data_IF_900260798974
#
_entry.id   IF_900260798974
#
_cell.length_a   1.000
_cell.length_b   1.000
_cell.length_c   1.000
_cell.angle_alpha   90.00
_cell.angle_beta   90.00
_cell.angle_gamma   90.00
#
_symmetry.space_group_name_H-M   'P 1'
#
loop_
_entity.id
_entity.type
_entity.pdbx_description
1 polymer ?
#
# COMPACT_ATOMS: atom_id res chain seq x y z
N UNK A 1 7.73 -11.80 0.76
CA UNK A 1 6.83 -10.54 1.17
C UNK A 1 7.07 -9.76 0.36
N UNK A 2 7.98 -9.29 0.10
CA UNK A 2 8.91 -8.28 -1.00
C UNK A 2 8.41 -8.23 -2.10
N UNK A 3 8.41 -8.94 -2.97
CA UNK A 3 7.92 -9.44 -3.88
C UNK A 3 5.95 -8.96 -3.98
N UNK A 4 5.24 -9.62 -3.10
CA UNK A 4 4.76 -9.64 -2.97
C UNK A 4 3.31 -8.02 -2.98
N UNK A 5 4.46 -7.27 -2.34
CA UNK A 5 4.47 -5.94 -1.85
C UNK A 5 4.48 -4.87 -3.20
N UNK A 6 5.29 -5.62 -3.98
CA UNK A 6 5.74 -4.96 -5.27
C UNK A 6 4.67 -4.92 -6.26
N UNK A 7 4.50 -6.07 -6.56
CA UNK A 7 3.12 -6.39 -6.98
C UNK A 7 1.74 -6.33 -6.71
N UNK A 8 1.34 -5.70 -5.66
CA UNK A 8 -0.37 -5.49 -5.24
C UNK A 8 0.28 -3.47 -5.15
N UNK A 9 -0.11 -3.56 -6.69
CA UNK A 9 0.08 -1.99 -7.02
C UNK A 9 -1.06 -2.32 -7.91
N UNK A 10 -1.93 -3.24 -7.97
CA UNK A 10 -2.83 -3.80 -9.26
C UNK A 10 -3.97 -3.45 -8.24
N UNK A 11 -5.09 -3.36 -9.91
CA UNK A 11 -6.67 -3.24 -9.24
C UNK A 11 -7.63 -4.38 -8.59
N UNK A 12 -6.93 -5.47 -9.02
CA UNK A 12 -7.91 -6.84 -8.02
C UNK A 12 -6.70 -7.11 -7.61
N UNK A 13 -6.27 -7.00 -6.85
CA UNK A 13 -5.97 -7.99 -5.19
C UNK A 13 -5.54 -9.15 -5.24
N UNK A 14 -6.83 -9.76 -5.29
CA UNK A 14 -6.88 -11.23 -5.41
C UNK A 14 -6.42 -11.93 -6.60
N UNK A 15 -6.09 -11.20 -7.80
CA UNK A 15 -5.74 -11.91 -9.41
C UNK A 15 -4.38 -11.57 -9.16
N UNK A 16 -3.69 -10.56 -8.33
CA UNK A 16 -2.37 -10.16 -8.39
C UNK A 16 -2.45 -11.04 -7.36
N UNK A 17 -2.69 -11.52 -6.30
CA UNK A 17 -2.40 -12.95 -5.27
C UNK A 17 -2.10 -14.06 -5.93
N UNK A 18 -3.18 -14.47 -6.64
CA UNK A 18 -3.37 -15.45 -7.39
C UNK A 18 -1.94 -15.73 -8.48
N UNK A 19 -1.79 -14.45 -9.32
CA UNK A 19 -0.81 -14.56 -10.31
C UNK A 19 0.71 -14.93 -9.49
N UNK A 20 0.94 -14.14 -8.26
CA UNK A 20 2.11 -14.52 -7.59
C UNK A 20 2.06 -16.26 -7.11
N UNK A 21 1.33 -16.82 -6.78
CA UNK A 21 1.31 -17.57 -6.47
C UNK A 21 1.22 -19.04 -7.16
N UNK A 22 0.99 -18.69 -8.90
CA UNK A 22 0.53 -19.73 -9.63
C UNK A 22 2.02 -19.32 -10.71
N UNK A 23 2.72 -18.46 -10.40
CA UNK A 23 3.81 -18.21 -11.32
C UNK A 23 5.23 -18.77 -10.41
N UNK A 24 5.18 -18.64 -8.93
CA UNK A 24 6.32 -18.73 -8.20
C UNK A 24 6.09 -20.79 -8.25
N UNK A 25 5.00 -20.73 -7.75
CA UNK A 25 4.55 -22.88 -7.97
C UNK A 25 5.40 -23.53 -9.34
N UNK A 26 4.85 -22.66 -10.81
CA UNK A 26 5.00 -23.23 -11.69
C UNK A 26 6.92 -22.59 -11.94
N UNK A 27 7.13 -21.75 -11.50
CA UNK A 27 9.11 -21.68 -11.79
C UNK A 27 9.59 -22.58 -10.95
N UNK A 28 9.07 -22.85 -9.46
CA UNK A 28 9.72 -24.09 -8.90
C UNK A 28 9.55 -25.39 -9.59
N UNK A 29 8.16 -26.20 -10.28
CA UNK A 29 7.91 -27.27 -10.90
C UNK A 29 9.02 -27.23 -12.04
N UNK A 30 9.63 -25.91 -12.86
CA UNK A 30 11.13 -26.15 -13.35
C UNK A 30 12.12 -26.09 -12.69
N UNK A 31 12.15 -26.30 -11.05
CA UNK A 31 13.51 -26.29 -10.45
C UNK A 31 14.35 -24.64 -11.26
N UNK A 32 13.28 -23.33 -10.77
CA UNK A 32 13.62 -22.02 -10.95
C UNK A 32 13.17 -21.19 -9.95
N UNK A 33 14.17 -21.75 -8.28
CA UNK A 33 13.85 -21.46 -7.10
C UNK A 33 14.16 -20.13 -6.98
N UNK A 34 13.32 -19.04 -7.29
CA UNK A 34 13.56 -17.83 -7.39
C UNK A 34 13.96 -17.09 -5.66
N UNK A 35 13.25 -17.79 -4.70
CA UNK A 35 13.56 -17.19 -3.47
C UNK A 35 14.60 -17.71 -2.38
N UNK A 36 15.34 -19.12 -3.04
CA UNK A 36 16.22 -19.91 -2.63
C UNK A 36 17.81 -19.34 -3.60
N UNK A 37 17.87 -18.98 -4.99
CA UNK A 37 18.89 -18.58 -5.60
C UNK A 37 17.99 -17.92 -6.66
N UNK A 38 18.07 -16.44 -6.32
CA UNK A 38 17.63 -15.31 -6.94
C UNK A 38 18.49 -15.15 -8.73
N UNK A 39 19.23 -15.45 -8.69
CA UNK A 39 20.12 -15.38 -10.16
C UNK A 39 19.25 -16.43 -11.07
N UNK A 40 18.85 -17.48 -10.39
CA UNK A 40 17.88 -18.39 -11.32
C UNK A 40 16.70 -17.68 -12.10
N UNK A 41 16.05 -16.72 -11.64
CA UNK A 41 15.03 -16.00 -12.33
C UNK A 41 15.78 -15.06 -13.84
N UNK A 42 17.04 -14.74 -13.58
CA UNK A 42 17.80 -14.01 -14.94
C UNK A 42 18.27 -14.70 -15.39
N UNK A 43 19.03 -15.83 -14.69
CA UNK A 43 19.61 -16.85 -15.95
C UNK A 43 18.51 -17.62 -17.01
N UNK A 44 17.13 -17.60 -16.42
CA UNK A 44 15.79 -18.65 -17.19
C UNK A 44 14.90 -17.46 -17.13
N UNK A 45 15.07 -16.45 -17.55
CA UNK A 45 14.83 -15.23 -18.03
C UNK A 45 13.22 -15.43 -18.81
N UNK A 46 13.40 -15.98 -19.81
CA UNK A 46 12.65 -16.68 -20.98
C UNK A 46 11.67 -17.59 -20.28
N UNK A 47 11.85 -18.27 -19.39
CA UNK A 47 11.00 -19.01 -18.52
C UNK A 47 10.07 -17.80 -18.02
N UNK A 48 11.03 -17.72 -16.89
CA UNK A 48 10.21 -16.55 -15.82
C UNK A 48 8.74 -15.84 -17.10
N UNK A 49 9.78 -14.81 -17.70
CA UNK A 49 8.55 -14.42 -18.53
C UNK A 49 7.45 -14.80 -19.64
N UNK A 50 7.49 -16.39 -19.47
CA UNK A 50 6.58 -17.45 -20.10
C UNK A 50 5.41 -17.80 -18.91
N UNK A 51 6.14 -18.00 -18.02
CA UNK A 51 5.24 -18.17 -16.72
C UNK A 51 4.15 -17.22 -16.25
N UNK A 52 5.02 -15.95 -16.42
CA UNK A 52 4.42 -14.86 -16.12
C UNK A 52 3.00 -14.76 -17.41
N UNK A 53 3.26 -14.54 -18.29
CA UNK A 53 2.37 -14.12 -19.77
C UNK A 53 1.37 -15.80 -19.35
N UNK A 54 1.51 -16.50 -19.50
CA UNK A 54 0.76 -17.77 -18.82
C UNK A 54 -0.36 -18.25 -18.06
N UNK A 55 0.24 -18.04 -16.64
CA UNK A 55 -0.54 -17.24 -15.77
C UNK A 55 -1.54 -16.40 -15.88
N UNK A 56 -0.87 -15.27 -16.11
CA UNK A 56 -1.79 -13.88 -16.41
C UNK A 56 -3.36 -14.37 -17.31
N UNK A 57 -2.61 -15.06 -18.44
CA UNK A 57 -3.81 -15.37 -19.27
C UNK A 57 -4.95 -15.97 -18.80
N UNK A 58 -4.40 -17.22 -17.81
CA UNK A 58 -5.42 -17.90 -17.04
C UNK A 58 -5.94 -17.09 -15.80
N UNK A 59 -5.44 -16.38 -15.72
CA UNK A 59 -6.30 -15.46 -14.39
C UNK A 59 -7.03 -14.58 -14.94
N UNK A 60 -6.94 -13.92 -16.08
CA UNK A 60 -7.77 -13.37 -16.84
C UNK A 60 -8.82 -13.91 -17.34
N UNK A 61 -9.41 -15.19 -18.05
CA UNK A 61 -10.37 -16.07 -18.08
C UNK A 61 -10.84 -16.34 -17.01
N UNK A 62 -10.78 -16.00 -15.72
CA UNK A 62 -11.42 -16.65 -14.35
C UNK A 62 -12.11 -15.01 -14.03
N UNK A 63 -10.95 -14.49 -13.84
CA UNK A 63 -11.40 -13.10 -12.84
C UNK A 63 -12.55 -11.95 -13.90
N UNK A 64 -11.96 -11.78 -15.33
CA UNK A 64 -12.50 -10.34 -15.78
C UNK A 64 -13.71 -10.31 -15.57
N UNK A 65 -14.74 -10.95 -16.16
CA UNK A 65 -15.78 -11.10 -16.22
C UNK A 65 -16.44 -10.30 -14.70
N UNK A 66 -16.01 -10.98 -13.57
CA UNK A 66 -16.14 -10.73 -12.31
C UNK A 66 -15.79 -9.33 -11.75
N UNK A 67 -14.40 -9.02 -12.21
CA UNK A 67 -13.94 -7.58 -11.39
C UNK A 67 -14.78 -6.44 -12.41
N UNK A 68 -15.24 -7.01 -13.54
CA UNK A 68 -15.79 -5.91 -14.80
C UNK A 68 -17.05 -5.71 -14.35
N UNK A 69 -17.86 -6.46 -13.65
CA UNK A 69 -19.24 -6.50 -12.81
C UNK A 69 -19.24 -5.82 -12.37
N UNK A 70 -18.26 -5.72 -11.16
CA UNK A 70 -18.54 -5.09 -9.70
C UNK A 70 -17.77 -3.65 -9.90
N UNK A 71 -16.64 -3.49 -10.98
CA UNK A 71 -16.53 -2.18 -11.18
C UNK A 71 -17.11 -1.35 -12.68
N UNK A 72 -18.50 -2.05 -13.27
CA UNK A 72 -19.46 -1.15 -14.09
C UNK A 72 -18.29 -0.94 -15.37
N UNK A 73 -17.38 -2.37 -16.01
CA UNK A 73 -16.76 -1.89 -16.95
C UNK A 73 -16.59 -2.87 -17.84
N UNK A 74 -15.60 -2.99 -18.61
CA UNK A 74 -15.64 -4.01 -20.13
C UNK A 74 -14.36 -5.00 -19.24
N UNK A 75 -14.51 -6.62 -19.41
CA UNK A 75 -13.96 -7.25 -18.99
C UNK A 75 -12.17 -7.29 -19.88
N UNK A 76 -12.09 -6.67 -20.63
CA UNK A 76 -11.18 -6.67 -22.08
C UNK A 76 -10.28 -4.94 -21.17
N UNK A 77 -10.44 -4.85 -20.43
CA UNK A 77 -9.89 -3.51 -19.75
C UNK A 77 -8.92 -4.51 -18.42
N UNK A 78 -9.41 -5.98 -17.81
CA UNK A 78 -8.68 -6.50 -16.95
C UNK A 78 -7.34 -6.79 -17.58
N UNK A 79 -6.23 -6.30 -16.20
CA UNK A 79 -4.57 -6.62 -16.77
C UNK A 79 -4.41 -6.83 -15.54
N UNK A 80 -3.60 -7.81 -15.01
CA UNK A 80 -2.79 -7.42 -13.80
C UNK A 80 -0.97 -6.73 -13.69
N UNK A 81 -0.74 -6.33 -15.44
CA UNK A 81 0.70 -5.81 -15.12
C UNK A 81 -0.34 -4.38 -14.74
N UNK A 82 0.77 -3.85 -14.14
CA UNK A 82 0.67 -2.24 -13.78
C UNK A 82 1.01 -1.51 -14.89
N UNK A 83 0.67 -0.15 -14.52
CA UNK A 83 0.79 1.02 -15.98
C UNK A 83 0.20 0.93 -17.18
N UNK A 84 -0.72 -0.02 -16.96
CA UNK A 84 -1.51 -0.51 -18.60
C UNK A 84 0.21 -1.31 -19.16
N UNK A 85 0.84 -1.53 -19.17
CA UNK A 85 1.92 -2.37 -19.76
C UNK A 85 1.41 -3.48 -20.35
N UNK A 86 1.57 -3.74 -21.91
CA UNK A 86 1.35 -5.11 -22.32
C UNK A 86 2.66 -5.54 -22.45
N UNK A 87 3.28 -4.96 -21.86
CA UNK A 87 4.97 -5.21 -22.18
C UNK A 87 5.39 -6.12 -20.64
N UNK A 88 5.82 -7.62 -20.75
CA UNK A 88 6.10 -8.52 -19.54
C UNK A 88 7.17 -8.47 -19.57
N UNK A 89 8.11 -8.17 -20.55
CA UNK A 89 9.97 -8.07 -20.14
C UNK A 89 9.84 -6.88 -18.78
N UNK A 90 9.29 -5.81 -19.36
CA UNK A 90 9.38 -4.95 -18.34
C UNK A 90 8.69 -5.16 -16.68
N UNK A 91 7.66 -5.33 -17.08
CA UNK A 91 7.12 -6.16 -15.86
C UNK A 91 7.68 -7.32 -14.96
N UNK A 92 8.50 -8.24 -15.77
CA UNK A 92 9.05 -9.13 -14.59
C UNK A 92 10.56 -8.20 -14.05
N UNK A 93 11.27 -7.88 -15.16
CA UNK A 93 12.29 -7.25 -14.51
C UNK A 93 12.36 -6.65 -13.44
N UNK A 94 11.30 -5.02 -13.84
CA UNK A 94 11.20 -4.30 -12.45
C UNK A 94 10.33 -4.57 -11.48
N UNK A 95 9.19 -5.68 -11.66
CA UNK A 95 8.72 -6.39 -10.80
C UNK A 95 8.52 -7.18 -9.52
N UNK A 96 9.56 -7.97 -10.62
CA UNK A 96 9.83 -9.23 -9.68
C UNK A 96 11.11 -9.49 -9.66
N UNK A 97 11.79 -8.99 -10.92
CA UNK A 97 13.57 -9.00 -10.64
C UNK A 97 13.98 -8.46 -9.71
N UNK A 98 13.85 -6.74 -9.64
CA UNK A 98 14.23 -5.81 -8.41
C UNK A 98 14.10 -6.24 -7.29
N UNK A 99 13.09 -6.42 -6.35
CA UNK A 99 12.79 -7.12 -5.23
C UNK A 99 13.51 -8.87 -4.90
N UNK A 100 13.79 -9.43 -6.03
CA UNK A 100 14.71 -10.84 -5.66
C UNK A 100 16.27 -10.39 -6.08
N UNK A 101 16.73 -8.80 -6.38
CA UNK A 101 17.94 -8.36 -6.26
C UNK A 101 18.50 -8.14 -4.60
N UNK A 102 17.52 -7.59 -3.98
CA UNK A 102 17.70 -6.73 -2.79
C UNK A 102 18.88 -7.98 -2.30
N UNK A 103 17.91 -9.01 -1.27
CA UNK A 103 18.46 -10.17 -0.48
C UNK A 103 19.79 -10.59 -1.24
N UNK A 104 20.11 -10.86 -2.65
CA UNK A 104 21.33 -11.48 -3.18
C UNK A 104 21.62 -10.12 -2.87
N UNK A 105 21.67 -9.07 -3.21
CA UNK A 105 22.98 -8.11 -3.53
C UNK A 105 23.02 -8.10 -1.83
N UNK A 106 22.90 -7.96 -0.81
CA UNK A 106 22.45 -7.84 0.84
C UNK A 106 24.22 -9.42 1.49
N UNK A 107 23.43 -10.91 0.66
CA UNK A 107 23.96 -11.47 0.99
C UNK A 107 25.41 -11.43 0.73
N UNK A 108 26.03 -10.75 -0.44
CA UNK A 108 27.08 -10.91 -1.03
C UNK A 108 27.89 -9.95 -0.60
N UNK A 109 27.24 -8.75 -0.18
CA UNK A 109 27.73 -7.32 0.46
C UNK A 109 28.45 -7.64 2.23
N UNK A 110 27.69 -8.99 2.97
CA UNK A 110 27.82 -9.33 3.79
C UNK A 110 29.14 -10.32 3.74
N UNK A 111 29.03 -11.13 2.81
CA UNK A 111 29.97 -11.87 2.39
C UNK A 111 31.63 -11.32 2.32
N UNK A 112 31.63 -10.42 1.96
CA UNK A 112 32.33 -9.02 1.12
C UNK A 112 32.92 -9.04 2.60
N UNK A 113 31.82 -8.34 3.55
CA UNK A 113 32.74 -7.64 4.84
C UNK A 113 33.43 -8.94 5.69
N UNK A 114 32.89 -10.08 5.34
CA UNK A 114 33.30 -11.68 6.29
C UNK A 114 32.93 -11.74 7.38
N UNK A 115 31.35 -10.83 7.61
CA UNK A 115 30.30 -10.85 8.40
C UNK A 115 29.45 -12.05 8.26
N UNK A 116 29.15 -12.88 8.65
CA UNK A 116 28.00 -14.40 9.42
C UNK A 116 26.87 -13.96 9.46
N UNK A 117 26.11 -13.07 8.60
CA UNK A 117 24.53 -12.60 8.67
C UNK A 117 23.71 -13.97 8.23
N UNK A 118 22.94 -14.64 9.46
CA UNK A 118 21.59 -15.88 8.85
C UNK A 118 20.91 -15.20 8.21
N UNK A 119 20.15 -13.72 8.68
CA UNK A 119 18.78 -13.25 7.59
C UNK A 119 19.13 -12.22 7.44
N UNK A 120 20.12 -12.00 6.58
CA UNK A 120 20.38 -10.48 5.61
C UNK A 120 19.52 -9.88 5.43
N UNK A 121 18.46 -10.13 5.04
CA UNK A 121 17.01 -9.25 4.42
C UNK A 121 16.76 -8.52 6.15
N UNK A 122 16.75 -9.52 6.67
CA UNK A 122 15.99 -9.39 8.05
C UNK A 122 16.48 -8.62 8.93
N UNK A 123 17.88 -8.99 8.98
CA UNK A 123 19.02 -7.95 9.57
C UNK A 123 18.76 -6.42 8.83
N UNK A 124 18.72 -6.04 7.73
CA UNK A 124 18.85 -5.12 6.94
C UNK A 124 17.33 -4.33 7.26
N UNK A 125 16.09 -5.21 6.73
CA UNK A 125 14.82 -4.35 7.42
C UNK A 125 14.70 -3.96 8.91
N UNK A 126 15.18 -4.47 10.01
CA UNK A 126 15.35 -4.40 11.40
C UNK A 126 16.50 -3.51 11.91
N UNK A 127 17.50 -3.10 11.06
CA UNK A 127 18.47 -2.33 11.94
C UNK A 127 18.25 -0.65 11.55
N UNK A 128 16.92 -0.54 10.71
CA UNK A 128 16.61 0.92 10.85
C UNK A 128 15.83 1.22 12.08
N UNK A 129 15.99 2.57 12.61
CA UNK A 129 14.89 2.78 14.03
C UNK A 129 13.64 2.55 14.02
N UNK A 130 12.83 2.26 12.81
CA UNK A 130 11.63 2.19 12.98
C UNK A 130 11.10 1.91 11.49
N UNK A 131 9.92 1.08 11.95
CA UNK A 131 8.92 0.56 10.69
C UNK A 131 8.86 1.51 9.55
N UNK A 132 8.44 3.03 9.94
CA UNK A 132 8.05 3.89 8.53
C UNK A 132 9.13 4.24 8.31
N UNK A 133 10.96 4.18 9.24
CA UNK A 133 11.67 4.56 8.47
C UNK A 133 12.41 3.39 7.26
N UNK A 134 12.21 2.40 7.46
CA UNK A 134 12.23 1.03 7.08
C UNK A 134 11.62 0.72 5.57
N UNK A 135 10.28 1.60 6.12
CA UNK A 135 9.52 1.72 4.87
C UNK A 135 10.00 2.35 3.58
N UNK A 136 10.24 3.63 4.05
CA UNK A 136 11.03 4.48 2.78
C UNK A 136 12.31 3.55 3.01
N UNK A 137 13.53 3.04 3.70
CA UNK A 137 15.06 2.85 3.09
C UNK A 137 14.32 1.77 2.11
N UNK A 138 13.52 0.91 2.29
CA UNK A 138 13.51 -0.05 0.87
C UNK A 138 12.49 0.51 -0.05
N UNK A 139 12.33 1.69 -0.46
CA UNK A 139 12.24 2.48 -1.59
C UNK A 139 13.32 3.00 -1.83
N UNK A 140 13.84 3.77 -1.10
CA UNK A 140 15.00 5.03 -1.34
C UNK A 140 16.43 4.89 -1.32
N UNK A 141 16.70 3.63 -0.13
CA UNK A 141 17.98 3.09 -0.29
C UNK A 141 19.07 3.35 -1.56
N UNK A 142 20.00 4.05 -1.45
CA UNK A 142 20.93 4.21 -2.48
C UNK A 142 21.52 2.71 -3.06
N UNK A 143 21.93 2.12 -2.17
CA UNK A 143 21.92 0.59 -2.83
C UNK A 143 21.49 -0.45 -3.04
N UNK A 144 20.25 -0.40 -1.90
CA UNK A 144 19.62 -1.51 -2.09
C UNK A 144 17.93 -1.08 -2.05
N UNK A 145 17.52 0.01 -2.01
CA UNK A 145 16.70 0.69 -2.59
C UNK A 145 15.58 -0.20 -3.99
N UNK A 146 14.56 0.05 -3.88
CA UNK A 146 13.82 -1.01 -5.21
C UNK A 146 13.61 0.64 -6.18
N UNK A 147 13.23 1.86 -5.59
CA UNK A 147 13.03 2.75 -6.64
C UNK A 147 11.94 3.27 -7.06
N UNK A 148 11.66 3.06 -8.62
CA UNK A 148 10.38 2.99 -9.53
C UNK A 148 9.79 1.17 -9.02
N UNK A 149 10.44 0.71 -8.58
CA UNK A 149 9.58 -0.54 -9.02
C UNK A 149 8.37 -0.89 -7.95
N UNK A 150 8.51 0.30 -6.53
CA UNK A 150 7.78 0.36 -5.05
C UNK A 150 7.18 1.78 -5.39
N UNK A 151 6.21 1.86 -5.04
CA UNK A 151 5.45 3.25 -4.65
C UNK A 151 5.50 3.36 -2.86
N UNK A 152 5.40 4.65 -2.37
CA UNK A 152 5.38 4.85 -0.94
C UNK A 152 4.30 4.00 0.03
N UNK A 153 3.12 3.50 -0.93
CA UNK A 153 1.59 2.47 -0.46
C UNK A 153 2.27 1.16 -0.19
N UNK A 154 3.26 0.96 -1.45
CA UNK A 154 3.68 -0.30 -1.28
C UNK A 154 4.94 -0.60 -0.33
N UNK A 155 5.60 0.48 0.37
CA UNK A 155 6.56 0.43 1.34
C UNK A 155 5.78 0.48 2.56
N UNK A 156 4.69 0.90 3.11
CA UNK A 156 4.08 0.85 3.87
C UNK A 156 3.31 -0.46 3.98
N UNK A 157 2.86 -1.39 2.34
CA UNK A 157 2.52 -2.35 2.94
C UNK A 157 3.04 -3.71 3.19
N UNK A 158 4.38 -3.28 3.02
CA UNK A 158 5.57 -4.24 3.14
C UNK A 158 5.57 -4.15 4.68
N UNK A 159 5.74 -2.97 5.44
CA UNK A 159 5.77 -3.35 6.96
C UNK A 159 4.69 -3.42 7.37
N UNK A 160 3.26 -3.39 6.90
CA UNK A 160 2.16 -4.16 7.69
C UNK A 160 2.68 -5.52 7.32
N UNK A 161 2.38 -5.78 6.37
CA UNK A 161 2.45 -7.51 5.71
C UNK A 161 3.75 -8.12 6.94
N UNK A 162 4.86 -7.53 7.35
CA UNK A 162 6.27 -7.77 8.13
C UNK A 162 5.75 -7.49 9.50
N UNK A 163 4.68 -6.81 10.42
CA UNK A 163 4.96 -6.33 11.44
C UNK A 163 3.19 -6.82 11.61
N UNK A 164 2.32 -6.59 10.84
CA UNK A 164 0.43 -7.12 11.58
C UNK A 164 0.56 -8.45 11.21
N UNK A 165 0.63 -8.38 9.62
CA UNK A 165 -0.08 -9.66 9.51
C UNK A 165 0.59 -11.01 9.16
N UNK A 166 1.48 -11.04 8.98
CA UNK A 166 2.67 -12.34 9.35
C UNK A 166 3.02 -12.74 10.78
N UNK A 167 3.34 -11.19 11.34
CA UNK A 167 3.75 -11.06 12.88
C UNK A 167 5.32 -11.62 13.11
N UNK A 168 5.98 -11.92 11.65
CA UNK A 168 7.31 -12.06 12.30
C UNK A 168 8.68 -11.00 12.14
N UNK A 169 8.02 -9.64 12.67
CA UNK A 169 9.08 -8.65 13.27
C UNK A 169 9.84 -9.53 15.10
N UNK A 170 11.56 -9.56 14.94
CA UNK A 170 11.74 -9.74 16.08
C UNK A 170 12.06 -8.82 16.84
N UNK A 171 11.62 -7.91 16.56
CA UNK A 171 12.13 -6.25 17.23
C UNK A 171 10.60 -6.77 17.80
N UNK A 172 10.15 -5.95 19.25
CA UNK A 172 8.83 -6.05 19.49
C UNK A 172 8.89 -4.43 20.14
N UNK A 173 9.27 -3.56 20.23
CA UNK A 173 9.45 -2.18 20.78
C UNK A 173 8.59 -1.11 19.97
N UNK A 174 8.44 -0.09 20.46
CA UNK A 174 7.42 0.77 19.77
C UNK A 174 7.32 0.98 18.62
N UNK A 175 8.74 0.76 17.85
CA UNK A 175 9.58 1.80 16.36
C UNK A 175 9.14 0.49 15.84
N UNK A 176 8.39 -0.35 16.37
CA UNK A 176 8.79 -2.42 15.47
C UNK A 176 6.81 -2.84 15.56
N UNK A 177 6.09 -1.88 16.12
CA UNK A 177 4.93 -1.94 16.94
C UNK A 177 3.93 -1.18 15.89
N UNK A 178 2.32 -2.07 16.56
CA UNK A 178 1.27 -1.73 15.68
C UNK A 178 1.01 -0.04 15.06
N UNK A 179 1.65 0.82 15.53
CA UNK A 179 1.67 2.22 15.25
C UNK A 179 2.68 2.98 14.52
N UNK A 180 3.70 1.88 14.07
CA UNK A 180 5.08 1.99 13.75
C UNK A 180 5.12 2.53 12.32
N UNK A 181 4.03 2.48 11.41
CA UNK A 181 4.06 3.12 9.91
C UNK A 181 3.22 3.56 9.49
N UNK A 182 2.90 4.24 9.03
CA UNK A 182 1.69 5.43 8.15
C UNK A 182 0.82 3.93 7.38
N UNK A 183 -0.24 4.70 6.99
CA UNK A 183 -1.57 3.99 7.17
C UNK A 183 -1.28 3.95 5.60
N UNK A 184 -1.10 1.93 4.76
CA UNK A 184 -1.06 2.20 3.30
C UNK A 184 -1.89 2.75 2.46
N UNK A 185 -2.10 4.44 2.22
CA UNK A 185 -3.16 4.75 1.82
C UNK A 185 -2.99 4.59 0.15
N UNK A 186 -4.44 3.50 -0.11
CA UNK A 186 -5.05 3.14 -1.21
C UNK A 186 -5.83 3.85 -1.75
N UNK A 187 -6.50 3.80 -2.96
CA UNK A 187 -7.46 4.25 -3.62
C UNK A 187 -9.02 3.64 -2.91
N UNK A 188 -9.08 2.44 -2.15
CA UNK A 188 -10.34 2.22 -1.47
C UNK A 188 -10.33 2.75 0.02
N UNK A 189 -8.88 2.21 0.63
CA UNK A 189 -8.64 3.20 2.06
C UNK A 189 -9.16 5.04 1.53
N UNK A 190 -8.74 5.24 0.89
CA UNK A 190 -8.78 6.52 0.66
C UNK A 190 -10.23 7.18 -0.09
N UNK A 191 -11.16 6.17 -0.36
CA UNK A 191 -12.05 6.30 -0.96
C UNK A 191 -13.21 6.22 0.46
N UNK A 192 -12.63 5.62 1.27
CA UNK A 192 -13.67 5.34 2.34
C UNK A 192 -13.22 6.62 3.42
N UNK A 193 -12.30 7.01 3.93
CA UNK A 193 -11.94 7.64 4.76
C UNK A 193 -12.17 9.15 3.95
N UNK A 194 -12.85 9.41 2.72
CA UNK A 194 -12.71 10.36 2.21
C UNK A 194 -14.53 10.54 2.28
N UNK A 195 -15.34 9.44 1.86
CA UNK A 195 -17.01 10.17 2.01
C UNK A 195 -17.58 9.24 3.07
N UNK A 196 -16.68 9.22 3.86
CA UNK A 196 -17.44 8.95 6.07
C UNK A 196 -17.41 10.10 6.25
N UNK A 197 -16.30 11.22 5.47
CA UNK A 197 -16.43 12.80 6.29
C UNK A 197 -14.77 12.36 6.67
N UNK A 198 -14.46 11.81 7.15
CA UNK A 198 -12.98 11.26 8.16
C UNK A 198 -11.85 12.85 7.34
N UNK A 199 -11.64 12.52 6.29
CA UNK A 199 -10.65 13.61 5.84
C UNK A 199 -10.95 14.88 6.15
N UNK A 200 -12.79 15.47 5.77
CA UNK A 200 -12.78 16.55 5.85
C UNK A 200 -12.46 17.20 7.66
N UNK A 201 -12.61 16.68 8.66
CA UNK A 201 -11.99 16.37 9.99
C UNK A 201 -10.83 17.24 10.15
N UNK A 202 -9.98 17.26 8.69
CA UNK A 202 -8.42 17.49 8.88
C UNK A 202 -8.77 18.62 7.99
N UNK A 203 -9.20 18.92 6.86
CA UNK A 203 -8.89 19.96 6.07
C UNK A 203 -10.42 20.02 5.10
N UNK A 204 -10.61 21.16 4.74
CA UNK A 204 -11.64 21.81 3.86
C UNK A 204 -10.92 21.39 2.61
N UNK A 205 -12.92 21.10 1.54
CA UNK A 205 -12.37 20.92 0.24
C UNK A 205 -11.85 21.58 -0.50
N UNK A 206 -11.44 22.85 -0.20
CA UNK A 206 -10.76 23.82 -1.08
C UNK A 206 -9.03 23.49 -1.12
N UNK A 207 -8.85 22.94 0.68
CA UNK A 207 -7.55 22.67 0.34
C UNK A 207 -6.85 21.33 -0.22
N UNK A 208 -7.77 20.61 0.08
CA UNK A 208 -7.87 19.28 -1.20
C UNK A 208 -7.91 19.55 -2.96
N UNK A 209 -8.51 20.59 -2.85
CA UNK A 209 -8.03 20.75 -4.50
C UNK A 209 -7.13 21.68 -4.96
N UNK A 210 -6.27 22.65 -3.34
CA UNK A 210 -5.19 23.75 -3.44
C UNK A 210 -3.77 22.57 -4.01
N UNK A 211 -4.40 21.30 -3.36
CA UNK A 211 -3.29 20.17 -3.03
C UNK A 211 -3.42 19.08 -4.34
N UNK A 212 -4.11 19.22 -5.50
CA UNK A 212 -4.34 18.40 -6.80
C UNK A 212 -4.78 16.87 -5.94
N UNK A 213 -4.94 16.82 -4.48
CA UNK A 213 -5.98 15.37 -4.17
C UNK A 213 -7.34 15.22 -4.34
N UNK A 214 -8.36 16.29 -4.56
CA UNK A 214 -9.02 16.72 -5.75
C UNK A 214 -8.78 17.07 -7.02
N UNK A 215 -9.42 16.61 -8.16
CA UNK A 215 -8.98 17.34 -9.37
C UNK A 215 -10.39 17.02 -9.84
N UNK A 216 -10.99 18.20 -9.76
CA UNK A 216 -12.09 18.26 -10.76
C UNK A 216 -12.11 18.17 -12.46
N UNK A 217 -13.27 17.14 -12.72
CA UNK A 217 -13.82 16.84 -14.33
C UNK A 217 -12.82 15.85 -14.59
N UNK A 218 -11.68 15.44 -13.52
CA UNK A 218 -10.74 13.92 -14.43
C UNK A 218 -11.21 12.78 -14.01
N UNK A 219 -12.13 12.74 -12.85
CA UNK A 219 -13.27 11.24 -13.10
C UNK A 219 -13.54 10.60 -13.83
N UNK A 220 -13.83 9.44 -13.53
CA UNK A 220 -15.16 8.71 -14.84
C UNK A 220 -16.21 8.89 -14.72
N UNK A 221 -16.41 9.75 -15.82
CA UNK A 221 -17.48 10.16 -16.50
C UNK A 221 -17.75 11.79 -16.50
N UNK A 222 -16.21 12.56 -16.13
CA UNK A 222 -16.55 14.13 -15.48
C UNK A 222 -16.80 14.26 -14.25
N UNK A 223 -16.78 13.42 -13.15
CA UNK A 223 -16.72 13.18 -11.85
C UNK A 223 -15.41 13.58 -11.41
N UNK A 224 -15.28 14.42 -10.40
CA UNK A 224 -13.87 14.52 -9.46
C UNK A 224 -13.25 13.03 -8.97
N UNK A 225 -11.80 13.52 -9.22
CA UNK A 225 -11.03 12.65 -8.75
C UNK A 225 -10.34 12.90 -7.57
N UNK A 226 -10.35 11.61 -6.43
CA UNK A 226 -9.50 11.56 -5.49
C UNK A 226 -8.43 11.15 -5.87
N UNK A 227 -7.20 11.90 -5.70
CA UNK A 227 -5.65 11.36 -5.95
C UNK A 227 -5.49 10.96 -4.14
N UNK A 228 -6.01 10.10 -3.86
CA UNK A 228 -5.56 10.52 -2.24
C UNK A 228 -4.14 10.07 -1.88
N UNK A 229 -2.81 9.69 -2.50
CA UNK A 229 -1.55 9.48 -2.37
C UNK A 229 -1.00 11.00 -2.17
N UNK A 230 -1.82 12.12 -2.74
CA UNK A 230 -1.29 13.41 -2.93
C UNK A 230 -1.51 14.16 -1.52
N UNK A 231 -2.27 13.38 -0.31
CA UNK A 231 -2.18 13.67 0.69
C UNK A 231 -0.99 13.68 1.53
N UNK A 232 -0.16 13.06 1.41
CA UNK A 232 1.02 12.86 1.65
C UNK A 232 1.82 14.35 1.87
N UNK A 233 2.61 14.46 3.37
CA UNK A 233 3.02 15.74 3.18
C UNK A 233 2.15 16.98 3.66
N UNK A 234 1.04 16.91 3.57
CA UNK A 234 0.12 18.22 3.77
C UNK A 234 -0.69 17.99 5.30
N UNK A 235 -0.72 19.16 5.35
CA UNK A 235 -0.86 19.44 7.15
C UNK A 235 -2.51 19.50 7.13
N UNK A 236 -2.86 19.22 8.09
CA UNK A 236 -4.43 19.30 8.95
C UNK A 236 -3.99 20.68 9.30
N UNK A 237 -5.16 21.71 8.56
CA UNK A 237 -5.68 23.00 9.21
C UNK A 237 -6.49 22.94 10.35
N UNK A 238 -6.93 22.50 10.66
CA UNK A 238 -8.10 22.17 11.37
C UNK A 238 -7.44 21.28 12.67
N UNK A 239 -7.04 19.87 12.71
CA UNK A 239 -6.68 18.84 13.89
C UNK A 239 -5.56 19.74 14.59
N UNK A 240 -4.55 20.73 13.58
CA UNK A 240 -3.59 20.85 13.98
C UNK A 240 -3.45 22.03 15.18
N UNK A 241 -4.81 22.76 15.26
CA UNK A 241 -5.39 23.74 16.70
C UNK A 241 -5.68 23.01 17.75
N UNK A 242 -5.94 21.95 18.01
CA UNK A 242 -6.36 20.95 19.15
C UNK A 242 -4.66 20.33 20.01
N UNK A 243 -4.63 21.33 21.19
CA UNK A 243 -3.42 21.12 21.76
C UNK A 243 -3.04 19.62 22.30
N UNK A 244 -4.47 18.63 22.71
CA UNK A 244 -4.39 17.10 23.15
C UNK A 244 -3.74 16.21 21.66
N UNK A 245 -4.45 17.08 20.55
CA UNK A 245 -4.38 16.09 19.12
C UNK A 245 -2.76 16.25 19.02
N UNK A 246 -1.75 17.69 18.75
CA UNK A 246 -0.66 17.91 18.90
C UNK A 246 0.18 17.04 19.68
N UNK A 247 -0.36 16.85 21.33
CA UNK A 247 0.58 16.19 22.14
C UNK A 247 0.43 14.41 21.30
N UNK A 248 -0.33 14.02 21.63
CA UNK A 248 -0.20 12.84 20.65
C UNK A 248 0.58 12.56 19.83
N UNK A 249 -0.04 13.16 18.71
CA UNK A 249 1.20 13.39 17.86
C UNK A 249 2.59 13.82 17.73
N UNK A 250 3.07 14.29 18.88
CA UNK A 250 4.67 14.82 18.85
C UNK A 250 4.97 12.97 19.04
N UNK A 251 4.31 12.49 20.25
CA UNK A 251 4.13 11.38 20.93
C UNK A 251 4.56 9.94 19.79
N UNK A 252 3.76 10.43 18.92
CA UNK A 252 3.82 8.80 17.51
C UNK A 252 5.14 9.39 17.00
N UNK A 253 4.84 10.41 16.52
CA UNK A 253 6.11 11.19 15.57
C UNK A 253 7.68 10.65 16.19
N UNK A 254 7.97 11.02 17.48
CA UNK A 254 9.18 10.57 18.16
C UNK A 254 9.50 9.43 18.99
N UNK A 255 8.34 8.67 19.61
CA UNK A 255 8.30 7.45 19.93
C UNK A 255 7.61 5.95 18.70
N UNK A 256 7.20 6.53 18.03
CA UNK A 256 6.79 5.43 17.58
C UNK A 256 6.96 5.60 15.82
N UNK A 257 6.96 6.59 14.85
CA UNK A 257 7.42 6.41 13.72
C UNK A 257 8.88 6.72 13.28
N UNK A 258 9.33 7.57 14.66
CA UNK A 258 10.79 7.81 14.60
C UNK A 258 11.50 8.94 13.86
N UNK A 259 9.87 9.62 12.85
CA UNK A 259 10.49 10.34 11.64
C UNK A 259 10.92 11.81 12.18
N UNK A 260 10.69 12.14 13.47
CA UNK A 260 11.19 13.41 14.30
C UNK A 260 11.49 13.63 15.12
N UNK A 261 12.54 14.60 15.33
CA UNK A 261 14.26 14.56 16.61
C UNK A 261 13.03 15.63 17.54
N UNK A 262 12.36 16.61 16.95
CA UNK A 262 11.64 18.22 17.55
C UNK A 262 10.24 17.61 17.65
N UNK A 263 9.83 18.90 18.07
CA UNK A 263 8.39 18.97 18.84
C UNK A 263 7.84 19.29 16.94
N UNK A 264 7.16 18.83 16.22
CA UNK A 264 6.08 19.31 15.20
C UNK A 264 5.25 20.99 15.19
N UNK A 265 5.14 21.52 14.80
CA UNK A 265 4.52 22.76 14.60
C UNK A 265 3.36 22.43 13.89
N UNK A 266 2.90 21.60 12.85
CA UNK A 266 1.61 20.83 12.16
C UNK A 266 1.37 19.24 11.98
N UNK A 267 0.01 19.18 11.87
CA UNK A 267 0.21 17.13 12.04
C UNK A 267 -0.17 17.26 10.44
N UNK A 268 0.60 16.01 9.97
CA UNK A 268 0.80 15.81 8.73
C UNK A 268 -0.67 14.44 8.84
N UNK A 269 -1.74 15.07 7.82
CA UNK A 269 -2.70 14.18 7.73
C UNK A 269 -2.71 13.09 7.70
N UNK A 270 -1.55 12.16 6.56
CA UNK A 270 -1.53 10.69 6.85
C UNK A 270 -1.31 9.77 8.01
N UNK A 271 -0.65 11.00 9.28
CA UNK A 271 0.00 10.05 10.25
C UNK A 271 -1.63 10.33 11.40
N UNK A 272 -2.64 11.21 10.87
CA UNK A 272 -3.69 11.55 11.91
C UNK A 272 -4.61 9.96 12.12
N UNK A 273 -4.33 8.86 12.03
CA UNK A 273 -4.42 7.42 12.06
C UNK A 273 -3.76 7.08 12.97
N UNK A 274 -2.69 6.87 13.19
CA UNK A 274 -1.49 6.71 14.36
C UNK A 274 -1.75 7.18 15.51
N UNK A 275 -2.41 8.48 15.44
CA UNK A 275 -2.91 9.22 16.46
C UNK A 275 -4.04 8.92 17.26
N UNK A 276 -5.05 8.87 16.42
CA UNK A 276 -5.77 8.33 16.85
C UNK A 276 -6.28 6.97 17.41
N UNK A 277 -5.89 5.74 17.08
CA UNK A 277 -5.40 4.62 17.33
C UNK A 277 -4.06 4.38 18.51
N UNK A 278 -3.64 5.60 18.95
CA UNK A 278 -2.87 6.01 20.51
C UNK A 278 -3.82 5.64 21.55
N UNK A 279 -2.92 4.77 22.67
CA UNK A 279 -4.29 4.10 23.75
C UNK A 279 -5.20 3.13 23.07
N UNK A 280 -5.10 2.85 22.37
CA UNK A 280 -6.27 1.65 21.96
C UNK A 280 -5.63 0.53 21.97
N UNK A 281 -6.77 -0.75 21.71
CA UNK A 281 -6.14 -1.77 21.27
C UNK A 281 -5.85 -2.35 19.91
N UNK A 282 -5.63 -1.64 18.90
CA UNK A 282 -6.20 -1.22 17.49
C UNK A 282 -4.38 -0.56 17.29
N UNK A 283 -4.06 -1.19 15.78
CA UNK A 283 -3.23 -0.77 15.37
C UNK A 283 -3.27 -0.27 13.68
N UNK A 284 -2.24 0.33 13.05
CA UNK A 284 -2.19 0.48 11.73
C UNK A 284 -3.25 -0.50 10.55
N UNK A 285 -2.60 -1.47 11.32
CA UNK A 285 -2.62 -3.01 10.39
C UNK A 285 -4.26 -3.38 10.31
N UNK A 286 -4.78 -3.94 11.54
CA UNK A 286 -5.93 -3.32 11.95
C UNK A 286 -7.16 -2.51 11.04
N UNK A 287 -6.95 -0.99 10.94
CA UNK A 287 -7.55 -0.26 10.41
C UNK A 287 -7.40 -0.60 8.98
N UNK A 288 -6.15 -0.98 8.51
CA UNK A 288 -6.10 -1.32 6.98
C UNK A 288 -6.86 -2.16 6.44
N UNK A 289 -7.24 -3.23 7.16
CA UNK A 289 -7.39 -4.22 7.19
C UNK A 289 -9.35 -4.10 6.79
N UNK A 290 -9.83 -3.28 8.26
CA UNK A 290 -10.95 -2.72 8.25
C UNK A 290 -11.58 -1.79 6.72
N UNK A 291 -10.66 -1.10 6.43
CA UNK A 291 -10.96 0.14 5.38
C UNK A 291 -10.52 -0.49 4.16
N UNK A 292 -10.00 -1.83 3.99
CA UNK A 292 -10.08 -2.94 2.29
C UNK A 292 -11.05 -3.46 2.49
N UNK A 293 -11.40 -3.52 3.57
CA UNK A 293 -12.57 -4.85 3.45
C UNK A 293 -13.93 -3.82 3.37
N UNK A 294 -14.31 -2.68 3.71
CA UNK A 294 -15.12 -1.99 3.50
C UNK A 294 -14.99 -1.73 1.88
N UNK A 295 -13.90 -0.90 1.49
CA UNK A 295 -14.13 -0.54 0.03
C UNK A 295 -14.40 -1.44 -0.79
N UNK A 296 -13.99 -2.57 -0.69
CA UNK A 296 -14.16 -3.81 -1.46
C UNK A 296 -15.39 -4.28 -1.37
N UNK A 297 -15.99 -4.49 -0.58
CA UNK A 297 -17.53 -5.15 -0.26
C UNK A 297 -18.47 -4.17 -0.36
N UNK A 298 -18.50 -3.01 0.36
CA UNK A 298 -19.46 -2.21 0.25
C UNK A 298 -19.43 -0.49 -0.43
N UNK A 299 -18.68 0.24 -0.14
CA UNK A 299 -18.01 1.52 -0.51
C UNK A 299 -17.64 1.43 -1.91
N UNK A 300 -18.35 0.44 -3.00
CA UNK A 300 -17.67 0.89 -4.30
C UNK A 300 -17.41 2.16 -5.20
N UNK A 301 -16.69 2.14 -6.28
CA UNK A 301 -16.09 3.05 -6.62
C UNK A 301 -17.24 4.00 -7.64
N UNK A 302 -18.36 4.09 -7.69
CA UNK A 302 -19.30 4.47 -8.49
C UNK A 302 -20.55 5.13 -7.49
N UNK A 303 -21.31 5.52 -8.48
CA UNK A 303 -22.79 5.94 -7.47
C UNK A 303 -24.00 5.34 -6.33
N UNK A 304 -23.31 3.71 -6.83
CA UNK A 304 -24.64 3.14 -5.89
C UNK A 304 -23.77 2.10 -4.86
N UNK A 305 -22.59 2.41 -4.14
CA UNK A 305 -22.38 1.88 -3.02
C UNK A 305 -23.20 1.12 -2.52
N UNK A 306 -23.42 -0.12 -1.74
CA UNK A 306 -24.53 -0.93 -0.88
C UNK A 306 -23.86 0.11 0.38
N UNK A 307 -24.56 1.09 0.72
CA UNK A 307 -24.08 1.87 1.55
C UNK A 307 -25.07 1.14 3.21
N UNK A 308 -26.63 0.93 2.74
CA UNK A 308 -27.76 0.28 3.55
C UNK A 308 -27.22 -0.82 4.56
N UNK A 309 -26.15 -1.90 3.79
CA UNK A 309 -25.45 -2.65 4.66
C UNK A 309 -24.30 -2.66 5.12
N UNK A 310 -23.23 -1.68 4.97
CA UNK A 310 -22.29 -1.16 5.41
C UNK A 310 -22.19 -1.00 7.06
N UNK A 311 -21.37 -1.50 7.54
CA UNK A 311 -21.27 -1.50 9.30
C UNK A 311 -20.84 -0.06 9.51
N UNK A 312 -20.21 0.26 9.03
CA UNK A 312 -20.41 2.40 9.16
C UNK A 312 -20.78 2.93 8.80
N UNK A 313 -22.21 2.52 8.45
CA UNK A 313 -23.29 3.32 8.11
C UNK A 313 -23.25 4.69 8.65
N UNK A 314 -23.99 4.44 10.19
CA UNK A 314 -24.61 5.57 11.37
C UNK A 314 -23.57 6.20 11.08
N UNK A 315 -21.58 6.17 10.51
CA UNK A 315 -21.11 7.20 11.15
C UNK A 315 -20.45 8.08 9.59
N UNK A 316 -21.19 7.77 8.36
CA UNK A 316 -20.87 8.16 7.18
C UNK A 316 -21.53 9.46 6.68
N UNK A 317 -20.51 9.96 6.87
CA UNK A 317 -21.47 11.37 6.69
C UNK A 317 -22.05 11.63 5.09
N UNK A 318 -21.32 10.70 3.96
CA UNK A 318 -21.37 10.99 3.08
C UNK A 318 -23.14 10.17 2.64
N UNK A 319 -23.08 9.38 3.69
CA UNK A 319 -24.76 8.61 3.37
C UNK A 319 -25.80 8.96 4.31
N UNK A 320 -25.61 9.77 5.74
CA UNK A 320 -26.38 10.38 6.46
C UNK A 320 -27.24 11.70 5.91
N UNK A 321 -26.07 12.36 5.09
CA UNK A 321 -26.10 14.18 5.16
C UNK A 321 -25.45 14.63 4.35
N UNK A 322 -24.34 14.14 3.20
CA UNK A 322 -23.70 14.87 2.19
C UNK A 322 -23.53 13.76 1.30
N UNK A 323 -24.79 13.89 0.03
CA UNK A 323 -24.93 12.84 -0.57
C UNK A 323 -23.39 13.18 -1.67
N UNK A 324 -23.56 14.43 -2.00
CA UNK A 324 -22.31 14.80 -3.17
C UNK A 324 -20.78 13.99 -2.85
N UNK A 325 -20.43 13.53 -1.69
CA UNK A 325 -19.31 13.13 -1.08
C UNK A 325 -19.40 11.68 -2.12
N UNK A 326 -20.54 11.05 -2.00
CA UNK A 326 -20.59 9.63 -2.85
C UNK A 326 -20.58 9.71 -4.37
N UNK A 327 -21.84 10.78 -4.67
CA UNK A 327 -22.08 10.99 -5.81
C UNK A 327 -21.08 11.75 -7.02
N UNK A 328 -20.25 12.43 -6.36
CA UNK A 328 -19.79 13.22 -7.71
C UNK A 328 -18.34 13.41 -7.86
N UNK A 329 -17.71 12.07 -6.48
CA UNK A 329 -16.42 11.83 -6.58
C UNK A 329 -16.11 10.12 -7.20
N UNK A 330 -15.12 9.66 -7.48
CA UNK A 330 -13.99 8.78 -8.12
C UNK A 330 -12.56 9.00 -7.93
N UNK A 331 -12.30 7.43 -7.62
CA UNK A 331 -10.83 7.11 -7.27
C UNK A 331 -10.04 6.19 -8.36
#
# INVERSE_FOLDING_TARGET
>A
MLVSAVLDQGPDLEGVRLLLKNVVNSLYEKEVRIFHKPLDFFKELGISVDEILVKHKGIKEIRSKIWAKENKTNPNKYNLFTDRTNQVLGYAVYRWGVPLCVPYLLEKDITKRGENAVEPLVEYIESWDSAEIMSQQVKDNERYGLGKAIGDKAGHLFAKLYIHTFGIARRKDSAFGPLSYELPFDSNAGRVLFRTGFLLNCAELDDYEKWEVIQRGKGKGGENYIRVTNIRGKKSSILSLSKKIMDAYVKVCVEYLKVRKRRPSSIEIQQVPNILLLDTEYGIGDLDDGLIHIGTNFCYNHNNPRCEECPIKNFCLGYNERKDLILDYRT
#
